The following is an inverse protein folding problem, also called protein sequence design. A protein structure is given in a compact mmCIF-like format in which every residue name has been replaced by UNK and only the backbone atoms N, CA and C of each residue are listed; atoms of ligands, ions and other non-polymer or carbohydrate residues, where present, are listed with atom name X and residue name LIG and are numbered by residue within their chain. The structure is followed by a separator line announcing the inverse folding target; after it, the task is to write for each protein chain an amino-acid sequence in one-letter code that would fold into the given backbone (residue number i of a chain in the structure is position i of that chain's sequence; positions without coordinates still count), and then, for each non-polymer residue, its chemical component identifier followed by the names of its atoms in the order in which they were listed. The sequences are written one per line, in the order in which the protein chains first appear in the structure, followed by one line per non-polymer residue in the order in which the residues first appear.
data_IF_486244569028
#
_entry.id   IF_486244569028
#
_cell.length_a   1.000
_cell.length_b   1.000
_cell.length_c   1.000
_cell.angle_alpha   90.00
_cell.angle_beta   90.00
_cell.angle_gamma   90.00
#
_symmetry.space_group_name_H-M   'P 1'
#
loop_
_entity.id
_entity.type
_entity.pdbx_description
1 polymer ?
#
# COMPACT_ATOMS: atom_id res chain seq x y z
N UNK A 1 0.50 2.01 -10.73
CA UNK A 1 1.82 2.23 -10.73
C UNK A 1 2.69 2.26 -10.07
N UNK A 2 2.79 3.11 -8.47
CA UNK A 2 3.11 3.73 -7.75
C UNK A 2 3.33 1.91 -6.94
N UNK A 3 2.52 1.40 -6.46
CA UNK A 3 2.52 0.25 -5.76
C UNK A 3 3.28 -1.15 -6.27
N UNK A 4 3.76 -0.93 -7.88
CA UNK A 4 4.69 -1.95 -8.02
C UNK A 4 6.27 -1.30 -8.10
N UNK A 5 6.95 -0.57 -7.61
CA UNK A 5 7.99 0.35 -7.42
C UNK A 5 9.13 -0.75 -6.68
N UNK A 6 8.64 -2.01 -6.30
CA UNK A 6 9.54 -2.76 -5.32
C UNK A 6 10.03 -4.31 -6.79
N UNK A 7 9.45 -4.26 -7.85
CA UNK A 7 9.60 -4.50 -9.32
C UNK A 7 10.21 -3.86 -10.54
N UNK A 8 11.52 -4.06 -10.80
CA UNK A 8 11.50 -3.02 -12.50
C UNK A 8 10.94 -3.89 -13.44
N UNK A 9 10.25 -4.87 -13.31
CA UNK A 9 9.46 -5.65 -14.43
C UNK A 9 7.96 -5.27 -14.16
N UNK A 10 7.62 -5.23 -12.93
CA UNK A 10 6.35 -5.14 -12.55
C UNK A 10 6.14 -3.85 -12.87
N UNK A 11 6.92 -2.76 -12.38
CA UNK A 11 6.68 -1.10 -12.37
C UNK A 11 6.18 -0.96 -14.48
N UNK A 12 7.17 -2.12 -15.45
CA UNK A 12 7.87 -1.47 -16.53
C UNK A 12 6.18 -2.04 -16.81
N UNK A 13 5.80 -3.41 -16.66
CA UNK A 13 4.40 -3.62 -17.12
C UNK A 13 3.26 -2.87 -16.80
N UNK A 14 3.60 -2.01 -15.53
CA UNK A 14 2.56 -1.52 -15.26
C UNK A 14 1.85 0.02 -15.89
N UNK A 15 2.80 -0.05 -16.65
CA UNK A 15 2.69 1.13 -18.31
C UNK A 15 2.48 0.72 -19.17
N UNK A 16 2.44 -0.50 -19.35
CA UNK A 16 1.26 -0.91 -20.69
C UNK A 16 0.17 -0.03 -20.47
N UNK A 17 -0.09 0.34 -22.21
CA UNK A 17 -1.16 0.96 -22.42
C UNK A 17 -2.46 0.12 -21.58
N UNK A 18 -2.84 -1.18 -22.33
CA UNK A 18 -3.66 -2.11 -21.47
C UNK A 18 -4.00 -1.63 -20.16
N UNK A 19 -2.88 -1.27 -19.43
CA UNK A 19 -3.31 -0.89 -17.82
C UNK A 19 -3.59 0.24 -17.72
N UNK A 20 -3.40 1.42 -18.80
CA UNK A 20 -3.90 2.90 -18.79
C UNK A 20 -4.70 3.48 -19.36
N UNK A 21 -5.72 4.25 -18.23
CA UNK A 21 -7.22 4.93 -18.60
C UNK A 21 -7.32 6.16 -18.56
N UNK A 22 -7.24 6.98 -19.02
CA UNK A 22 -7.23 8.44 -18.62
C UNK A 22 -8.36 9.00 -17.52
N UNK A 23 -8.01 9.38 -16.54
CA UNK A 23 -8.57 9.68 -14.94
C UNK A 23 -8.24 10.50 -14.58
N UNK A 24 -9.50 11.23 -14.52
CA UNK A 24 -8.83 12.93 -13.95
C UNK A 24 -8.19 13.04 -12.64
N UNK A 25 -7.25 14.06 -12.88
CA UNK A 25 -6.22 14.23 -12.05
C UNK A 25 -6.71 14.36 -10.65
N UNK A 26 -7.83 15.25 -10.23
CA UNK A 26 -8.99 15.11 -8.92
C UNK A 26 -9.54 14.11 -8.34
N UNK A 27 -9.87 12.76 -9.33
CA UNK A 27 -10.67 11.88 -8.91
C UNK A 27 -8.75 10.63 -8.58
N UNK A 28 -7.80 10.50 -9.13
CA UNK A 28 -7.04 9.70 -8.82
C UNK A 28 -6.51 10.26 -7.67
N UNK A 29 -5.93 11.75 -7.61
CA UNK A 29 -5.23 11.95 -6.28
C UNK A 29 -5.74 12.17 -4.89
N UNK A 30 -7.09 12.63 -5.49
CA UNK A 30 -8.31 12.69 -3.87
C UNK A 30 -8.43 11.61 -3.68
N UNK A 31 -10.30 11.09 -3.87
CA UNK A 31 -10.99 10.03 -3.56
C UNK A 31 -10.81 8.89 -4.31
N UNK A 32 -9.61 8.46 -5.06
CA UNK A 32 -9.46 7.65 -5.72
C UNK A 32 -8.52 6.82 -5.04
N UNK A 33 -7.50 7.84 -4.92
CA UNK A 33 -6.51 7.56 -3.50
C UNK A 33 -6.71 7.54 -2.85
N UNK A 34 -7.56 8.03 -1.66
CA UNK A 34 -8.20 7.62 -0.39
C UNK A 34 -9.16 6.22 -0.72
N UNK A 35 -9.59 5.56 -1.55
CA UNK A 35 -10.26 4.55 -1.55
C UNK A 35 -8.86 3.14 -1.58
N UNK A 36 -8.04 4.08 -2.68
CA UNK A 36 -6.52 2.76 -2.35
C UNK A 36 -5.96 2.61 -0.78
N UNK A 37 -5.79 3.41 -0.26
CA UNK A 37 -5.81 4.21 0.94
C UNK A 37 -6.40 2.91 2.08
N UNK A 38 -7.93 3.09 1.90
CA UNK A 38 -8.24 2.13 3.19
C UNK A 38 -8.36 0.79 2.81
N UNK A 39 -8.33 0.62 1.13
CA UNK A 39 -8.05 -1.09 0.84
C UNK A 39 -6.50 -1.46 1.15
N UNK A 40 -5.54 -0.86 1.72
CA UNK A 40 -4.75 -0.97 2.17
C UNK A 40 -4.67 -1.63 3.62
N UNK A 41 -5.76 -0.79 4.27
CA UNK A 41 -5.96 -0.88 5.73
C UNK A 41 -7.10 -2.24 5.84
N UNK A 42 -7.68 -2.48 4.82
CA UNK A 42 -8.53 -3.64 4.95
C UNK A 42 -7.61 -4.89 4.68
N UNK A 43 -6.32 -4.75 3.83
CA UNK A 43 -5.39 -5.76 3.61
C UNK A 43 -4.78 -6.38 5.39
N UNK A 44 -4.53 -5.11 5.78
CA UNK A 44 -4.07 -5.55 7.36
C UNK A 44 -4.67 -6.03 8.04
N UNK A 45 -6.14 -5.61 7.99
CA UNK A 45 -6.77 -6.52 9.35
C UNK A 45 -7.86 -7.38 8.30
N UNK A 46 -7.79 -7.73 7.48
CA UNK A 46 -8.64 -9.28 7.07
C UNK A 46 -7.59 -10.31 6.50
N UNK A 47 -6.24 -9.62 6.09
CA UNK A 47 -4.91 -10.43 5.19
C UNK A 47 -5.19 -10.42 3.75
N UNK A 48 -5.19 -11.56 2.92
CA UNK A 48 -5.32 -11.50 1.58
C UNK A 48 -6.54 -10.75 1.19
N UNK A 49 -6.85 -9.96 0.37
CA UNK A 49 -7.89 -9.89 -0.70
C UNK A 49 -7.71 -9.81 -1.88
N UNK A 50 -8.92 -10.18 -2.41
CA UNK A 50 -8.99 -10.00 -3.94
C UNK A 50 -9.79 -8.97 -4.41
N UNK A 51 -8.96 -7.85 -5.19
CA UNK A 51 -9.35 -6.74 -5.97
C UNK A 51 -9.41 -6.43 -6.75
N UNK A 52 -10.73 -6.09 -7.46
CA UNK A 52 -10.62 -6.34 -8.66
C UNK A 52 -11.05 -4.48 -9.47
N UNK A 53 -10.19 -3.58 -10.44
CA UNK A 53 -10.23 -2.37 -10.54
C UNK A 53 -10.35 -2.68 -11.83
N UNK A 54 -11.24 -1.58 -12.67
CA UNK A 54 -11.66 -1.22 -14.06
C UNK A 54 -12.48 0.35 -14.29
N UNK A 55 -11.97 0.42 -15.53
CA UNK A 55 -12.92 1.76 -16.16
C UNK A 55 -14.22 0.90 -16.35
N UNK A 56 -15.61 2.26 -16.72
CA UNK A 56 -16.75 1.37 -17.00
C UNK A 56 -16.53 1.86 -18.51
N UNK A 57 -16.23 1.25 -19.66
CA UNK A 57 -16.38 1.70 -21.01
C UNK A 57 -17.58 1.38 -21.80
N UNK A 58 -17.86 2.20 -22.87
CA UNK A 58 -19.32 2.21 -23.74
C UNK A 58 -18.49 2.49 -24.86
N UNK A 59 -19.40 2.49 -26.43
CA UNK A 59 -18.79 2.93 -27.62
C UNK A 59 -19.11 4.15 -27.51
N UNK A 60 -19.82 4.98 -26.98
CA UNK A 60 -20.18 6.52 -27.01
C UNK A 60 -19.52 7.36 -25.86
N UNK A 61 -18.38 6.63 -25.26
CA UNK A 61 -17.91 7.95 -24.47
C UNK A 61 -16.59 8.87 -25.28
N UNK A 62 -16.27 9.62 -25.10
CA UNK A 62 -16.07 10.72 -25.08
C UNK A 62 -13.57 10.37 -25.66
N UNK A 63 -13.31 10.91 -26.82
CA UNK A 63 -12.10 10.40 -26.55
C UNK A 63 -10.60 11.82 -26.90
N UNK A 64 -9.66 11.13 -26.30
CA UNK A 64 -8.75 11.65 -26.51
C UNK A 64 -8.24 11.93 -28.10
N UNK A 65 -8.61 13.47 -27.95
CA UNK A 65 -8.09 13.88 -29.62
C UNK A 65 -6.73 13.87 -30.30
N UNK A 66 -5.89 13.87 -29.24
CA UNK A 66 -4.54 14.10 -29.64
C UNK A 66 -4.05 12.80 -30.00
N UNK A 67 -3.13 12.58 -30.87
CA UNK A 67 -2.12 11.31 -31.28
C UNK A 67 -2.81 10.19 -32.27
N UNK A 68 -2.56 9.43 -33.06
CA UNK A 68 -2.78 8.38 -33.83
C UNK A 68 -3.88 7.62 -33.71
N UNK A 69 -3.72 7.26 -32.04
CA UNK A 69 -4.67 6.24 -31.56
C UNK A 69 -5.68 6.88 -30.43
N UNK A 70 -7.48 6.92 -30.91
CA UNK A 70 -8.21 7.81 -29.46
C UNK A 70 -8.75 6.91 -28.57
N UNK A 71 -7.82 6.98 -27.76
CA UNK A 71 -8.55 6.20 -26.36
C UNK A 71 -9.75 6.72 -25.58
N UNK A 72 -10.11 6.45 -25.23
CA UNK A 72 -11.79 6.41 -24.50
C UNK A 72 -11.07 7.01 -23.26
N UNK A 73 -12.31 7.95 -22.61
CA UNK A 73 -12.44 8.54 -21.50
C UNK A 73 -13.36 8.24 -20.79
N UNK A 74 -13.06 7.20 -19.97
CA UNK A 74 -14.00 6.76 -18.81
C UNK A 74 -15.23 7.66 -18.31
N UNK A 75 -16.23 7.26 -17.93
CA UNK A 75 -17.11 8.08 -17.29
C UNK A 75 -17.68 7.55 -15.70
N UNK A 76 -16.45 6.45 -15.40
CA UNK A 76 -16.65 5.51 -14.02
C UNK A 76 -15.46 5.13 -13.91
N UNK A 77 -14.98 4.87 -12.69
CA UNK A 77 -14.14 3.71 -12.81
C UNK A 77 -14.74 2.95 -11.17
N UNK A 78 -14.48 1.46 -11.33
CA UNK A 78 -14.74 0.52 -10.48
C UNK A 78 -14.02 -0.36 -9.59
N UNK A 79 -14.26 -0.32 -8.38
CA UNK A 79 -13.31 -0.99 -8.01
C UNK A 79 -14.14 -2.38 -6.53
N UNK A 80 -14.27 -3.25 -6.68
CA UNK A 80 -14.45 -4.58 -6.09
C UNK A 80 -13.42 -5.11 -5.20
N UNK A 81 -13.71 -5.66 -3.93
CA UNK A 81 -12.88 -5.93 -2.78
C UNK A 81 -13.32 -6.86 -2.20
N UNK A 82 -12.85 -8.30 -2.20
CA UNK A 82 -13.67 -9.38 -1.81
C UNK A 82 -12.63 -9.81 -0.71
N UNK A 83 -13.16 -10.26 0.34
CA UNK A 83 -12.34 -11.44 1.38
C UNK A 83 -12.71 -12.32 1.13
N UNK A 84 -11.87 -13.66 0.32
CA UNK A 84 -12.45 -15.12 0.31
C UNK A 84 -12.12 -15.75 1.43
N UNK A 85 -11.73 -15.64 2.56
CA UNK A 85 -11.48 -16.44 3.50
C UNK A 85 -12.47 -16.78 4.74
N UNK A 86 -13.36 -15.17 4.43
CA UNK A 86 -14.80 -15.74 5.31
C UNK A 86 -14.94 -16.50 5.48
N UNK A 87 -15.62 -17.71 5.93
CA UNK A 87 -16.60 -18.33 6.21
C UNK A 87 -17.72 -18.57 5.17
N UNK A 88 -18.12 -17.46 4.78
CA UNK A 88 -18.87 -16.80 3.36
C UNK A 88 -17.94 -15.67 2.49
N UNK A 89 -17.77 -15.47 2.10
CA UNK A 89 -17.26 -14.37 0.95
C UNK A 89 -17.86 -13.21 1.03
N UNK A 90 -17.22 -12.02 1.50
CA UNK A 90 -17.96 -10.80 1.72
C UNK A 90 -17.03 -10.18 0.86
N UNK A 91 -18.08 -9.29 0.25
CA UNK A 91 -17.68 -7.98 -0.37
C UNK A 91 -17.94 -6.41 -0.50
N UNK A 92 -17.18 -5.78 -1.24
CA UNK A 92 -18.01 -4.50 -1.08
C UNK A 92 -17.08 -3.53 -2.52
N UNK A 93 -18.21 -3.34 -3.33
CA UNK A 93 -17.70 -2.17 -4.81
C UNK A 93 -17.91 -1.12 -4.67
N UNK A 94 -17.53 -0.09 -5.21
CA UNK A 94 -17.39 1.48 -5.21
C UNK A 94 -17.45 1.82 -7.01
N UNK A 95 -18.58 2.27 -7.12
CA UNK A 95 -18.57 3.15 -8.41
C UNK A 95 -18.34 4.32 -8.06
N UNK A 96 -17.33 5.15 -9.11
CA UNK A 96 -16.71 6.56 -8.88
C UNK A 96 -16.82 7.18 -10.48
N UNK A 97 -17.86 8.03 -10.59
CA UNK A 97 -17.60 9.06 -11.50
C UNK A 97 -16.05 10.02 -11.86
N UNK A 98 -15.82 9.57 -12.83
CA UNK A 98 -14.07 10.22 -13.61
C UNK A 98 -14.80 11.59 -13.06
N UNK A 99 -14.99 12.24 -11.97
CA UNK A 99 -14.41 13.71 -11.85
C UNK A 99 -14.08 14.30 -10.95
N UNK A 100 -13.48 15.75 -9.95
CA UNK A 100 -13.84 15.41 -8.79
C UNK A 100 -14.85 15.44 -7.80
N UNK A 101 -14.79 14.48 -7.01
CA UNK A 101 -15.53 13.75 -5.90
C UNK A 101 -15.29 14.98 -4.46
N UNK A 102 -16.38 15.11 -3.87
CA UNK A 102 -15.80 15.99 -2.19
C UNK A 102 -16.76 15.10 -1.63
N UNK A 103 -17.39 14.28 -1.54
CA UNK A 103 -18.04 13.34 -0.88
C UNK A 103 -17.26 11.94 0.09
N UNK A 104 -17.38 11.80 0.99
CA UNK A 104 -17.18 10.55 1.48
C UNK A 104 -16.82 9.16 0.91
N UNK A 105 -15.47 8.58 0.60
CA UNK A 105 -15.69 7.09 -0.49
C UNK A 105 -17.13 6.29 -0.24
N UNK A 106 -17.76 6.20 0.67
CA UNK A 106 -18.86 5.98 1.23
C UNK A 106 -20.17 5.88 0.36
N UNK A 107 -20.56 7.16 -0.12
CA UNK A 107 -21.52 7.43 -1.12
C UNK A 107 -21.42 6.68 -1.94
N UNK A 108 -20.51 6.22 -2.59
CA UNK A 108 -20.02 5.47 -3.63
C UNK A 108 -20.14 4.33 -3.63
N UNK A 109 -20.26 3.48 -2.62
CA UNK A 109 -21.03 2.00 -2.88
C UNK A 109 -22.18 1.90 -3.40
N UNK A 110 -21.93 0.73 -3.92
CA UNK A 110 -22.75 0.18 -4.79
C UNK A 110 -22.85 -1.47 -4.50
N UNK A 111 -23.80 -2.43 -4.96
CA UNK A 111 -23.57 -3.83 -5.29
C UNK A 111 -22.57 -4.10 -6.28
N UNK A 112 -22.04 -5.23 -6.83
CA UNK A 112 -21.36 -5.73 -7.69
C UNK A 112 -22.06 -6.03 -8.80
N UNK A 113 -23.46 -6.47 -8.53
CA UNK A 113 -24.73 -6.21 -9.98
C UNK A 113 -24.73 -4.96 -10.58
N UNK A 114 -24.73 -3.95 -9.96
CA UNK A 114 -25.01 -2.42 -10.56
C UNK A 114 -23.52 -2.27 -11.10
N UNK A 115 -22.84 -2.88 -10.87
CA UNK A 115 -21.47 -2.86 -11.96
C UNK A 115 -21.31 -3.69 -12.97
N UNK A 116 -21.74 -4.57 -12.70
CA UNK A 116 -21.93 -5.94 -13.83
C UNK A 116 -22.93 -5.56 -15.15
N UNK A 117 -24.32 -4.58 -14.36
CA UNK A 117 -25.45 -4.01 -15.32
C UNK A 117 -24.63 -3.01 -15.77
N UNK A 118 -23.56 -2.46 -16.09
CA UNK A 118 -22.64 -0.98 -16.55
C UNK A 118 -21.57 -1.16 -17.67
N UNK A 119 -20.97 -2.83 -17.15
CA UNK A 119 -19.96 -2.91 -17.68
C UNK A 119 -20.00 -4.57 -18.55
N UNK A 120 -20.92 -5.14 -18.51
CA UNK A 120 -21.65 -6.45 -19.21
C UNK A 120 -20.45 -7.43 -19.02
N UNK A 121 -19.85 -6.99 -17.85
CA UNK A 121 -19.05 -8.19 -17.25
C UNK A 121 -19.51 -8.92 -15.75
N UNK A 122 -19.89 -10.39 -16.30
CA UNK A 122 -19.55 -11.05 -14.70
C UNK A 122 -18.61 -11.61 -14.03
N UNK A 123 -18.58 -10.94 -12.99
CA UNK A 123 -16.72 -11.01 -12.00
C UNK A 123 -16.63 -12.61 -11.61
N UNK A 124 -17.98 -13.08 -11.12
CA UNK A 124 -17.36 -14.05 -10.52
C UNK A 124 -18.35 -15.54 -11.03
N UNK A 125 -18.38 -16.02 -12.04
CA UNK A 125 -19.51 -16.49 -13.23
C UNK A 125 -19.13 -18.09 -12.60
N UNK A 126 -18.04 -18.43 -11.64
CA UNK A 126 -17.27 -19.95 -11.27
C UNK A 126 -18.08 -20.25 -9.35
N UNK A 127 -18.20 -19.26 -9.19
CA UNK A 127 -18.34 -18.74 -8.08
C UNK A 127 -19.98 -19.38 -7.49
N UNK A 128 -19.99 -20.67 -6.94
CA UNK A 128 -21.45 -21.29 -6.49
C UNK A 128 -21.79 -20.29 -5.34
N UNK A 129 -23.03 -19.55 -5.64
CA UNK A 129 -23.99 -18.74 -4.58
C UNK A 129 -23.49 -17.30 -4.64
N UNK A 130 -22.70 -17.06 -5.62
CA UNK A 130 -22.13 -15.44 -6.07
C UNK A 130 -22.63 -14.62 -5.50
N UNK A 131 -24.14 -14.69 -6.07
CA UNK A 131 -25.25 -13.74 -5.74
C UNK A 131 -25.60 -13.11 -4.62
N UNK A 132 -25.09 -14.40 -3.30
CA UNK A 132 -25.46 -13.74 -2.12
C UNK A 132 -24.37 -12.63 -1.22
N UNK A 133 -23.12 -12.86 -2.07
CA UNK A 133 -22.15 -11.20 -1.57
C UNK A 133 -22.64 -10.21 -3.23
N UNK A 134 -22.71 -10.96 -3.85
CA UNK A 134 -22.71 -9.53 -4.82
C UNK A 134 -23.64 -8.31 -5.04
N UNK A 135 -25.17 -8.89 -4.23
CA UNK A 135 -26.35 -8.18 -4.28
C UNK A 135 -26.19 -7.03 -3.01
N UNK A 136 -24.72 -7.42 -2.03
CA UNK A 136 -24.47 -6.44 -0.88
C UNK A 136 -23.92 -5.13 -0.97
N UNK A 137 -24.47 -4.45 0.09
CA UNK A 137 -23.67 -3.06 0.07
C UNK A 137 -23.13 -2.91 1.68
N UNK A 138 -23.22 -4.29 2.53
CA UNK A 138 -23.16 -4.07 3.66
C UNK A 138 -21.41 -3.42 4.64
N UNK A 139 -21.39 -2.07 4.04
CA UNK A 139 -20.03 -1.31 4.85
C UNK A 139 -19.92 -1.36 6.34
N UNK A 140 -20.48 -1.87 7.20
CA UNK A 140 -20.43 -2.32 8.58
C UNK A 140 -19.64 -2.97 8.47
N UNK A 141 -19.64 -4.19 7.84
CA UNK A 141 -18.33 -5.33 7.48
C UNK A 141 -16.75 -4.68 7.79
N UNK A 142 -17.10 -3.98 6.43
CA UNK A 142 -15.73 -3.35 6.58
C UNK A 142 -15.27 -1.91 6.80
N UNK A 143 -16.18 -1.72 7.59
CA UNK A 143 -16.04 -0.45 8.22
C UNK A 143 -15.62 -0.66 10.48
N UNK A 144 -13.88 -0.97 10.21
CA UNK A 144 -13.42 -1.61 11.52
C UNK A 144 -13.28 0.34 12.26
N UNK A 145 -13.34 1.29 11.51
CA UNK A 145 -13.18 2.39 12.74
C UNK A 145 -14.42 2.29 13.74
N UNK A 146 -15.61 2.13 13.13
CA UNK A 146 -16.92 2.24 14.06
C UNK A 146 -17.26 0.89 14.71
N UNK A 147 -16.83 -0.12 14.63
CA UNK A 147 -17.39 -1.68 15.47
C UNK A 147 -16.07 -1.81 16.37
N UNK A 148 -14.88 -0.77 16.29
CA UNK A 148 -13.72 -1.62 16.97
C UNK A 148 -13.58 -0.66 18.56
N UNK A 149 -14.13 -0.03 18.45
CA UNK A 149 -14.01 0.88 19.77
C UNK A 149 -14.65 0.24 20.84
N UNK A 150 -15.01 -1.24 21.01
CA UNK A 150 -15.61 -2.13 22.11
C UNK A 150 -15.06 -3.42 22.15
N UNK A 151 -14.96 -3.80 21.14
CA UNK A 151 -14.41 -5.58 20.95
C UNK A 151 -13.57 -5.73 20.05
N UNK A 152 -12.58 -4.94 19.55
CA UNK A 152 -11.06 -5.63 19.03
C UNK A 152 -10.40 -6.61 19.58
N UNK A 153 -10.69 -8.08 19.31
CA UNK A 153 -9.37 -8.96 19.35
C UNK A 153 -8.43 -7.96 19.25
N UNK A 154 -7.31 -7.90 20.48
CA UNK A 154 -5.84 -6.74 20.85
C UNK A 154 -5.00 -7.03 19.66
N UNK A 155 -4.84 -7.26 17.68
CA UNK A 155 -4.14 -6.75 17.30
C UNK A 155 -4.13 -5.24 17.10
N UNK A 156 -3.43 -4.98 18.67
CA UNK A 156 -1.85 -4.00 19.12
C UNK A 156 -0.86 -4.21 17.68
N UNK A 157 -1.22 -3.60 16.56
CA UNK A 157 -0.24 -3.44 16.15
C UNK A 157 0.99 -3.67 17.02
N UNK A 158 1.95 -4.61 17.38
CA UNK A 158 2.91 -4.81 18.55
C UNK A 158 4.00 -3.18 17.85
N UNK A 159 3.29 -1.81 17.65
CA UNK A 159 4.24 -0.79 17.52
C UNK A 159 5.79 -1.14 18.04
N UNK A 160 6.04 -2.03 19.28
CA UNK A 160 7.45 -2.24 19.10
C UNK A 160 7.89 -3.20 18.41
N UNK A 161 7.31 -3.86 16.87
CA UNK A 161 7.24 -5.33 16.53
C UNK A 161 6.93 -5.06 14.96
N UNK A 162 7.79 -4.22 14.12
CA UNK A 162 6.86 -3.95 12.51
C UNK A 162 8.05 -4.28 11.81
N UNK A 163 7.30 -5.85 11.42
CA UNK A 163 8.30 -6.31 10.22
C UNK A 163 8.51 -5.18 9.10
N UNK A 164 9.90 -5.06 8.67
CA UNK A 164 10.49 -4.57 7.17
C UNK A 164 9.57 -3.98 5.98
N UNK A 165 8.94 -5.61 5.78
CA UNK A 165 8.33 -5.23 4.77
C UNK A 165 6.61 -4.62 4.81
N UNK A 166 6.32 -4.86 5.67
CA UNK A 166 5.23 -3.65 6.40
C UNK A 166 5.57 -2.07 6.56
N UNK A 167 6.90 -1.59 6.77
CA UNK A 167 7.07 -0.53 7.07
C UNK A 167 6.66 0.63 6.40
N UNK A 168 6.59 0.61 5.23
CA UNK A 168 5.51 1.01 3.88
C UNK A 168 4.17 1.65 4.41
N UNK A 169 3.77 1.15 5.35
CA UNK A 169 2.13 1.55 5.86
C UNK A 169 2.53 1.91 7.07
N UNK A 170 3.48 2.34 7.65
CA UNK A 170 3.42 2.87 8.96
C UNK A 170 4.49 4.36 9.07
N UNK A 171 4.57 5.15 7.45
CA UNK A 171 4.94 6.39 7.22
C UNK A 171 4.35 7.30 7.99
N UNK A 172 5.43 8.38 8.71
CA UNK A 172 4.80 9.13 9.54
C UNK A 172 4.60 8.66 11.16
N UNK A 173 4.71 7.64 11.33
CA UNK A 173 4.19 6.87 12.67
C UNK A 173 5.74 6.88 13.42
N UNK A 174 6.06 6.71 14.76
CA UNK A 174 7.08 6.72 15.65
C UNK A 174 6.88 4.85 16.30
N UNK A 175 7.51 3.81 15.60
CA UNK A 175 7.30 2.82 15.52
C UNK A 175 8.73 1.95 15.83
N UNK A 176 8.86 0.50 16.19
CA UNK A 176 10.05 -0.13 16.10
C UNK A 176 10.00 -1.34 15.48
N UNK A 177 11.18 -1.11 13.88
CA UNK A 177 10.62 -1.67 12.50
C UNK A 177 11.90 -2.49 12.67
N UNK A 178 11.66 -3.97 12.77
CA UNK A 178 12.42 -5.13 13.06
C UNK A 178 12.54 -6.40 11.76
N UNK A 179 13.79 -6.41 11.48
CA UNK A 179 14.40 -7.22 10.45
C UNK A 179 15.94 -7.60 10.66
N UNK A 180 16.34 -8.60 9.67
CA UNK A 180 17.63 -8.60 9.56
C UNK A 180 18.40 -7.93 8.73
N UNK A 181 19.72 -7.50 9.45
CA UNK A 181 20.52 -6.71 8.66
C UNK A 181 21.42 -7.61 7.74
N UNK A 182 21.20 -7.51 6.24
CA UNK A 182 21.78 -8.16 5.26
C UNK A 182 23.26 -7.36 4.66
N UNK A 183 23.06 -5.73 4.43
CA UNK A 183 24.05 -4.99 3.93
C UNK A 183 23.96 -3.81 4.88
N UNK A 184 25.22 -3.36 4.82
CA UNK A 184 25.72 -1.91 5.78
C UNK A 184 26.68 -1.58 4.82
N UNK A 185 26.53 -0.17 4.48
CA UNK A 185 27.61 1.03 3.78
C UNK A 185 27.55 2.14 4.62
N UNK A 186 29.22 2.51 4.98
CA UNK A 186 29.41 3.54 4.60
C UNK A 186 30.67 4.41 3.89
N UNK A 187 29.42 5.37 3.71
CA UNK A 187 30.51 6.51 2.33
C UNK A 187 31.19 7.29 2.80
N UNK A 188 31.93 7.26 3.57
CA UNK A 188 33.03 8.17 3.85
C UNK A 188 33.56 9.67 3.04
N UNK A 189 32.99 9.40 1.74
CA UNK A 189 33.81 10.69 0.47
C UNK A 189 31.84 11.22 0.29
N UNK A 190 31.02 11.34 1.35
CA UNK A 190 30.28 12.36 1.21
C UNK A 190 30.33 13.65 1.95
N UNK A 191 30.15 14.71 2.01
CA UNK A 191 30.24 15.94 2.62
C UNK A 191 29.43 15.61 4.10
N UNK A 192 28.75 14.73 3.97
CA UNK A 192 28.07 14.54 5.64
C UNK A 192 28.03 13.24 6.03
N UNK A 193 28.82 12.20 5.51
CA UNK A 193 29.46 11.04 6.06
C UNK A 193 27.86 10.14 5.68
N UNK A 194 27.35 9.33 5.38
CA UNK A 194 26.15 8.65 5.58
C UNK A 194 26.65 7.25 5.82
N UNK A 195 25.50 6.45 6.84
CA UNK A 195 25.91 4.88 6.72
C UNK A 195 24.27 4.40 6.22
N UNK A 196 24.28 3.36 5.56
CA UNK A 196 23.30 2.82 5.49
C UNK A 196 23.50 1.29 5.80
N UNK A 197 22.11 1.05 6.97
CA UNK A 197 22.02 -0.37 7.08
C UNK A 197 20.56 -0.73 6.15
N UNK A 198 20.62 -1.69 5.40
CA UNK A 198 19.24 -2.45 4.45
C UNK A 198 19.45 -3.92 5.53
N UNK A 199 18.05 -3.98 5.32
CA UNK A 199 17.48 -4.88 5.62
C UNK A 199 16.99 -5.87 4.74
N UNK A 200 16.83 -7.20 5.16
CA UNK A 200 16.19 -8.18 4.57
C UNK A 200 16.77 -8.70 2.98
N UNK A 201 16.59 -7.87 2.39
CA UNK A 201 17.48 -7.73 0.70
C UNK A 201 18.70 -6.39 0.37
N UNK A 202 19.24 -7.21 -0.56
CA UNK A 202 20.14 -6.46 -0.72
C UNK A 202 19.37 -4.71 -1.52
N UNK A 203 20.29 -3.99 -1.30
CA UNK A 203 20.00 -2.48 -2.65
C UNK A 203 20.21 -2.78 -3.84
N UNK A 204 18.75 -2.39 -4.83
CA UNK A 204 17.70 -1.56 -4.78
C UNK A 204 16.82 -2.49 -3.89
N UNK A 205 16.75 -3.47 -3.84
CA UNK A 205 15.57 -4.44 -3.45
C UNK A 205 14.69 -4.65 -1.88
N UNK A 206 16.25 -3.97 -0.82
CA UNK A 206 15.83 -3.60 0.38
C UNK A 206 14.31 -3.04 0.76
N UNK A 207 13.50 -3.19 1.61
CA UNK A 207 12.17 -3.07 1.70
C UNK A 207 12.54 -2.09 2.81
N UNK A 208 13.55 -2.03 4.01
CA UNK A 208 13.17 -0.74 4.65
C UNK A 208 15.02 -0.22 5.08
N UNK A 209 15.14 0.75 5.51
CA UNK A 209 16.94 1.22 5.46
C UNK A 209 16.68 2.11 7.06
N UNK A 210 17.77 1.62 7.82
CA UNK A 210 18.38 2.80 8.65
C UNK A 210 19.30 3.58 8.12
N UNK A 211 19.06 4.66 8.54
CA UNK A 211 20.08 5.61 7.74
C UNK A 211 20.77 6.69 9.09
N UNK A 212 22.47 6.63 9.08
CA UNK A 212 22.58 7.32 10.21
C UNK A 212 23.53 8.53 9.27
N UNK A 213 23.55 9.77 9.75
CA UNK A 213 24.48 10.63 9.21
C UNK A 213 25.48 10.70 10.01
N UNK A 214 26.36 11.31 9.37
CA UNK A 214 27.91 11.75 10.00
C UNK A 214 27.86 12.18 11.01
N UNK A 215 27.57 13.33 10.90
CA UNK A 215 27.37 13.65 12.26
C UNK A 215 26.52 13.59 13.71
N UNK A 216 26.10 12.13 13.48
CA UNK A 216 25.55 11.52 14.54
C UNK A 216 25.97 10.09 14.85
N UNK A 217 27.06 9.91 14.17
CA UNK A 217 28.22 8.69 14.59
C UNK A 217 28.66 9.11 15.83
N UNK A 218 28.74 9.95 16.25
CA UNK A 218 30.12 10.17 17.79
C UNK A 218 29.01 9.33 18.68
N UNK A 219 27.66 9.18 18.66
CA UNK A 219 27.11 8.60 19.21
C UNK A 219 26.57 7.07 19.63
N UNK A 220 27.63 6.43 18.75
CA UNK A 220 27.28 5.29 18.75
C UNK A 220 29.43 4.99 19.52
N UNK A 221 28.70 3.85 20.09
CA UNK A 221 30.31 3.57 20.76
C UNK A 221 30.93 2.21 19.92
N UNK A 222 30.51 2.14 19.09
CA UNK A 222 30.91 1.12 18.16
C UNK A 222 30.45 1.47 16.51
N UNK A 223 31.15 0.74 15.69
CA UNK A 223 31.23 1.14 13.79
C UNK A 223 29.77 0.64 13.63
N UNK A 224 28.58 1.07 13.37
CA UNK A 224 27.12 0.62 13.12
C UNK A 224 27.69 -0.34 12.09
N UNK A 225 28.15 -0.01 10.71
CA UNK A 225 28.36 -1.16 9.72
C UNK A 225 29.24 -2.13 10.08
N UNK A 226 29.66 -2.20 11.08
CA UNK A 226 30.38 -3.50 11.36
C UNK A 226 29.83 -4.37 12.69
N UNK A 227 29.35 -3.50 13.44
CA UNK A 227 28.77 -4.22 14.70
C UNK A 227 27.23 -4.80 14.37
N UNK A 228 26.36 -3.86 13.40
CA UNK A 228 25.05 -4.58 13.18
C UNK A 228 24.75 -5.58 11.97
N UNK A 229 25.78 -5.92 11.09
CA UNK A 229 25.93 -6.41 10.19
C UNK A 229 25.21 -8.22 10.70
N UNK A 230 24.75 -8.36 9.97
CA UNK A 230 23.88 -10.01 10.17
C UNK A 230 23.03 -10.28 11.24
N UNK A 231 22.84 -9.03 12.00
CA UNK A 231 21.91 -9.67 13.11
C UNK A 231 20.80 -9.28 12.86
N UNK A 232 19.55 -9.88 13.69
CA UNK A 232 18.60 -9.63 13.38
C UNK A 232 18.28 -8.23 14.95
N UNK A 233 17.58 -7.47 14.10
CA UNK A 233 17.48 -5.76 14.92
C UNK A 233 16.51 -5.34 14.93
N UNK A 234 15.61 -4.52 16.06
CA UNK A 234 14.68 -3.46 15.63
C UNK A 234 15.28 -2.36 15.48
N UNK A 235 14.97 -1.33 14.89
CA UNK A 235 15.33 -0.05 14.90
C UNK A 235 13.88 1.10 15.32
N UNK A 236 13.97 2.16 16.44
CA UNK A 236 13.02 2.78 16.99
C UNK A 236 12.87 4.28 16.37
N UNK A 237 12.23 4.65 15.86
CA UNK A 237 11.80 5.94 15.37
C UNK A 237 10.43 6.14 14.54
N UNK A 238 10.78 7.38 13.65
CA UNK A 238 9.56 8.12 12.97
C UNK A 238 10.08 7.11 11.62
N UNK A 239 8.95 6.60 10.75
CA UNK A 239 9.42 5.78 9.33
C UNK A 239 9.02 7.04 8.62
N UNK A 240 10.52 7.50 7.99
CA UNK A 240 9.97 8.61 6.84
C UNK A 240 9.85 7.46 5.27
N UNK A 241 9.55 8.37 4.12
CA UNK A 241 9.60 8.00 2.99
C UNK A 241 10.58 8.66 2.56
N UNK A 242 11.81 8.37 1.84
CA UNK A 242 12.75 8.69 1.13
C UNK A 242 12.86 7.91 -0.26
N UNK A 243 12.63 8.44 -1.32
CA UNK A 243 12.74 8.33 -2.97
C UNK A 243 12.14 7.09 -3.10
N UNK A 244 10.71 6.64 -1.87
CA UNK A 244 9.87 6.21 -2.58
C UNK A 244 10.07 4.93 -1.71
N UNK A 245 10.73 5.00 -0.65
CA UNK A 245 11.27 3.75 0.16
C UNK A 245 11.14 4.06 1.61
N UNK A 246 10.74 3.23 2.59
CA UNK A 246 10.60 3.95 3.89
C UNK A 246 11.79 3.23 4.60
N UNK A 247 12.06 4.42 5.38
CA UNK A 247 13.51 4.72 6.21
C UNK A 247 13.30 5.42 7.83
N UNK A 248 13.93 5.05 8.50
CA UNK A 248 14.57 5.74 9.81
C UNK A 248 15.66 6.74 10.00
N UNK A 249 15.83 7.70 10.12
CA UNK A 249 17.13 8.02 10.62
C UNK A 249 17.63 8.22 11.93
N UNK A 250 18.29 7.35 12.20
CA UNK A 250 18.94 6.83 13.40
C UNK A 250 19.82 8.18 13.88
N UNK A 251 19.56 8.83 15.43
CA UNK A 251 20.57 9.96 15.76
C UNK A 251 21.68 8.88 16.86
N UNK A 252 21.17 7.80 17.32
CA UNK A 252 22.03 6.98 18.52
C UNK A 252 21.91 5.79 18.43
N UNK A 253 22.86 5.11 19.41
CA UNK A 253 22.63 3.75 19.12
C UNK A 253 21.77 2.85 19.92
N UNK A 254 21.01 4.07 21.20
CA UNK A 254 20.02 3.44 21.59
C UNK A 254 18.42 3.18 21.30
N UNK A 255 18.40 3.27 19.73
CA UNK A 255 17.41 3.26 18.89
C UNK A 255 17.60 2.07 18.50
N UNK A 256 18.60 1.39 18.31
CA UNK A 256 18.49 0.02 17.82
C UNK A 256 18.60 -1.45 18.96
N UNK A 257 17.96 -1.82 18.64
CA UNK A 257 18.02 -3.17 20.19
C UNK A 257 17.88 -4.56 19.14
N UNK A 258 18.52 -5.97 19.78
CA UNK A 258 19.11 -7.21 19.35
C UNK A 258 17.28 -7.19 19.82
N UNK A 259 16.56 -8.17 18.72
CA UNK A 259 15.84 -8.74 18.34
C UNK A 259 16.16 -10.15 18.60
N UNK A 260 15.37 -11.31 19.71
CA UNK A 260 15.68 -12.58 20.01
C UNK A 260 14.39 -12.87 19.77
N UNK A 261 14.05 -13.47 18.72
CA UNK A 261 12.39 -14.02 18.48
C UNK A 261 11.82 -14.91 19.39
#
# INVERSE_FOLDING_TARGET
SADFRWSRKALSESYYYSNMSPQRPELNRNSWNNLEIQVREWVVDFGDLLVITGPVLNDQLPKIQQGSNRVSIPEAYYKIVVDMKHPQPKAIAFLMPNRNLTDNISNYIVNIDSIESVTNIDFFPQIANADDFESTTDFKYWDYSSTKISEAPNFKYDLNHIPTKQATYFIGTDCNVCGKVVATRYNKNSETGITYINFDEFYPNSPFTAVIFGKDRINFTYEPEVYLKNKLICVKGKVELHKGKPQIIVNSENQFSIYQP
#
